data_IF_154585670001
#
_entry.id   IF_154585670001
#
_cell.length_a   1.000
_cell.length_b   1.000
_cell.length_c   1.000
_cell.angle_alpha   90.00
_cell.angle_beta   90.00
_cell.angle_gamma   90.00
#
_symmetry.space_group_name_H-M   'P 1'
#
loop_
_entity.id
_entity.type
_entity.pdbx_description
1 polymer ?
#
# COMPACT_ATOMS: atom_id res chain seq x y z
N UNK A 1 20.82 -4.09 0.89
CA UNK A 1 21.55 -3.99 -0.70
C UNK A 1 20.27 -4.92 -1.58
N UNK A 2 19.90 -6.00 -0.18
CA UNK A 2 19.15 -6.99 -1.28
C UNK A 2 17.83 -7.02 -1.87
N UNK A 3 17.16 -5.94 -1.13
CA UNK A 3 15.77 -5.17 -1.15
C UNK A 3 15.74 -4.68 -2.63
N UNK A 4 16.79 -3.60 -3.06
CA UNK A 4 17.24 -2.77 -3.92
C UNK A 4 17.21 -3.66 -5.52
N UNK A 5 18.20 -4.80 -5.40
CA UNK A 5 18.21 -5.30 -5.68
C UNK A 5 17.23 -6.35 -7.05
N UNK A 6 16.53 -6.89 -5.87
CA UNK A 6 15.20 -7.43 -6.32
C UNK A 6 14.25 -6.71 -7.18
N UNK A 7 14.05 -5.09 -6.37
CA UNK A 7 13.26 -4.18 -6.91
C UNK A 7 13.94 -3.67 -8.44
N UNK A 8 15.10 -3.64 -8.36
CA UNK A 8 15.75 -3.37 -10.00
C UNK A 8 15.99 -4.37 -10.76
N UNK A 9 15.15 -5.54 -10.56
CA UNK A 9 15.76 -6.73 -11.68
C UNK A 9 14.21 -6.78 -11.80
N UNK A 10 13.06 -6.78 -10.53
CA UNK A 10 11.65 -6.46 -10.84
C UNK A 10 11.24 -5.62 -12.10
N UNK A 11 11.70 -4.35 -12.19
CA UNK A 11 12.07 -3.35 -13.14
C UNK A 11 12.08 -3.88 -14.00
N UNK A 12 13.47 -4.34 -14.34
CA UNK A 12 14.22 -4.58 -15.60
C UNK A 12 13.31 -6.06 -15.90
N UNK A 13 12.97 -7.18 -15.15
CA UNK A 13 11.95 -8.26 -15.81
C UNK A 13 10.91 -7.70 -16.61
N UNK A 14 10.11 -6.62 -15.13
CA UNK A 14 8.70 -5.94 -15.98
C UNK A 14 8.72 -5.35 -17.55
N UNK A 15 10.49 -4.50 -17.69
CA UNK A 15 10.13 -3.63 -18.60
C UNK A 15 10.39 -4.56 -20.41
N UNK A 16 11.39 -5.77 -19.62
CA UNK A 16 11.35 -6.89 -20.50
C UNK A 16 10.04 -7.75 -21.02
N UNK A 17 9.26 -7.85 -20.30
CA UNK A 17 7.76 -9.13 -20.58
C UNK A 17 7.29 -7.71 -21.47
N UNK A 18 7.18 -6.70 -21.25
CA UNK A 18 6.76 -5.47 -22.17
C UNK A 18 7.10 -4.44 -23.47
N UNK A 19 8.23 -6.15 -23.64
CA UNK A 19 8.89 -5.38 -24.74
C UNK A 19 9.44 -3.86 -25.12
N UNK A 20 9.52 -3.43 -24.02
CA UNK A 20 9.80 -1.82 -23.19
C UNK A 20 9.15 -1.03 -24.51
N UNK A 21 7.79 -1.21 -24.37
CA UNK A 21 6.97 -0.66 -25.40
C UNK A 21 6.55 0.92 -24.04
N UNK A 22 6.80 0.26 -22.98
CA UNK A 22 5.70 1.87 -22.21
C UNK A 22 7.04 3.00 -21.95
N UNK A 23 5.97 4.07 -22.02
CA UNK A 23 6.51 5.78 -21.94
C UNK A 23 5.76 6.43 -20.87
N UNK A 24 6.37 7.71 -20.69
CA UNK A 24 5.91 8.70 -20.07
C UNK A 24 5.29 8.11 -18.28
N UNK A 25 4.10 8.46 -17.69
CA UNK A 25 3.14 7.80 -16.62
C UNK A 25 3.20 6.76 -16.04
N UNK A 26 3.12 5.47 -17.53
CA UNK A 26 2.92 4.50 -17.27
C UNK A 26 4.37 3.53 -16.91
N UNK A 27 5.47 4.29 -17.22
CA UNK A 27 6.90 3.45 -16.44
C UNK A 27 6.61 4.01 -15.28
N UNK A 28 6.22 5.56 -14.53
CA UNK A 28 6.36 5.46 -12.89
C UNK A 28 5.22 4.46 -12.25
N UNK A 29 3.93 4.24 -13.09
CA UNK A 29 2.90 3.36 -12.67
C UNK A 29 2.66 1.99 -12.64
N UNK A 30 3.75 1.61 -14.01
CA UNK A 30 3.12 0.63 -14.38
C UNK A 30 4.64 -0.58 -13.86
N UNK A 31 5.43 -0.11 -14.18
CA UNK A 31 6.73 -0.58 -13.88
C UNK A 31 7.45 -0.15 -12.52
N UNK A 32 7.07 0.34 -12.03
CA UNK A 32 7.23 1.30 -10.88
C UNK A 32 6.12 0.63 -9.91
N UNK A 33 5.82 0.07 -10.12
CA UNK A 33 4.12 -0.54 -8.65
C UNK A 33 4.73 -1.77 -8.77
N UNK A 34 5.39 -2.56 -9.74
CA UNK A 34 5.95 -3.68 -9.96
C UNK A 34 6.84 -4.13 -8.55
N UNK A 35 7.90 -2.90 -9.18
CA UNK A 35 8.93 -2.64 -8.25
C UNK A 35 8.93 -2.06 -7.15
N UNK A 36 7.90 -1.43 -6.38
CA UNK A 36 7.89 -1.04 -5.49
C UNK A 36 6.76 -2.09 -4.12
N UNK A 37 6.27 -2.40 -4.63
CA UNK A 37 5.62 -3.41 -3.91
C UNK A 37 6.56 -4.92 -3.79
N UNK A 38 7.30 -5.12 -4.73
CA UNK A 38 8.73 -6.13 -4.31
C UNK A 38 9.44 -5.58 -3.31
N UNK A 39 9.70 -4.27 -3.60
CA UNK A 39 10.82 -3.55 -2.73
C UNK A 39 10.22 -3.83 -1.24
N UNK A 40 9.25 -3.22 -0.35
CA UNK A 40 8.38 -3.06 0.60
C UNK A 40 8.37 -4.47 0.84
N UNK A 41 8.18 -5.45 0.37
CA UNK A 41 7.67 -7.17 0.60
C UNK A 41 9.24 -7.67 1.21
N UNK A 42 10.38 -7.01 0.20
CA UNK A 42 11.95 -7.66 0.48
C UNK A 42 12.02 -6.79 1.62
N UNK A 43 11.99 -5.44 2.26
CA UNK A 43 12.49 -4.63 3.87
C UNK A 43 11.96 -5.84 4.88
N UNK A 44 10.05 -6.02 4.51
CA UNK A 44 9.49 -6.47 5.54
C UNK A 44 10.51 -7.94 5.67
N UNK A 45 10.48 -9.19 4.65
CA UNK A 45 11.05 -10.02 4.87
C UNK A 45 12.41 -9.98 5.73
N UNK A 46 13.14 -9.35 4.83
CA UNK A 46 14.55 -8.98 5.59
C UNK A 46 14.91 -8.70 7.04
N UNK A 47 13.72 -7.76 7.30
CA UNK A 47 13.42 -7.89 8.71
C UNK A 47 13.01 -8.37 9.94
N UNK A 48 12.20 -9.62 9.17
CA UNK A 48 11.92 -10.53 10.29
C UNK A 48 13.20 -12.08 9.91
N UNK A 49 13.87 -12.03 8.88
CA UNK A 49 14.44 -12.89 9.19
C UNK A 49 15.77 -12.48 10.46
N UNK A 50 16.08 -11.08 9.82
CA UNK A 50 16.83 -11.08 10.90
C UNK A 50 16.82 -10.99 12.19
N UNK A 51 15.73 -11.16 13.01
CA UNK A 51 15.37 -11.21 14.37
C UNK A 51 15.10 -12.73 14.62
N UNK A 52 15.26 -13.59 14.15
CA UNK A 52 15.29 -15.13 14.20
C UNK A 52 16.68 -15.56 14.43
N UNK A 53 16.01 -17.02 15.17
CA UNK A 53 17.48 -18.02 15.37
C UNK A 53 18.36 -18.50 13.86
N UNK A 54 18.89 -18.70 13.74
CA UNK A 54 19.82 -19.30 12.69
C UNK A 54 18.70 -20.17 11.78
N UNK A 55 18.43 -21.40 12.54
CA UNK A 55 17.31 -22.45 11.93
C UNK A 55 15.93 -21.83 11.91
N UNK A 56 15.65 -20.63 12.39
CA UNK A 56 14.35 -19.67 11.85
C UNK A 56 14.67 -19.10 11.07
N UNK A 57 15.62 -18.59 10.69
CA UNK A 57 16.16 -18.14 9.32
C UNK A 57 16.53 -18.59 8.21
N UNK A 58 16.95 -19.80 8.19
CA UNK A 58 16.50 -21.01 6.98
C UNK A 58 15.06 -21.10 6.77
N UNK A 59 13.99 -21.23 7.43
CA UNK A 59 12.79 -21.44 7.39
C UNK A 59 12.07 -20.25 6.69
N UNK A 60 11.98 -19.13 7.37
CA UNK A 60 11.72 -17.80 6.99
C UNK A 60 12.45 -17.20 5.95
N UNK A 61 13.77 -17.82 5.57
CA UNK A 61 13.79 -17.28 4.26
C UNK A 61 13.50 -17.92 2.96
N UNK A 62 13.17 -19.49 2.88
CA UNK A 62 12.61 -20.38 2.30
C UNK A 62 11.21 -20.36 2.45
N UNK A 63 10.10 -19.74 3.07
CA UNK A 63 9.23 -19.23 2.99
C UNK A 63 8.34 -17.75 2.18
N UNK A 64 9.40 -17.33 2.70
CA UNK A 64 9.76 -15.96 1.99
C UNK A 64 9.39 -15.46 0.64
N UNK A 65 10.43 -16.26 -0.06
CA UNK A 65 11.31 -16.17 -1.21
C UNK A 65 9.71 -16.98 -1.92
N UNK A 66 8.79 -18.01 -1.63
CA UNK A 66 7.92 -18.54 -2.07
C UNK A 66 7.02 -17.67 -2.16
N UNK A 67 7.10 -17.04 -1.63
CA UNK A 67 5.69 -15.85 -1.03
C UNK A 67 5.84 -14.65 -1.90
N UNK A 68 7.52 -14.29 -2.03
CA UNK A 68 7.66 -12.75 -3.05
C UNK A 68 7.12 -13.48 -4.39
N UNK A 69 7.91 -14.63 -4.84
CA UNK A 69 7.79 -15.26 -6.18
C UNK A 69 6.37 -15.36 -6.21
N UNK A 70 5.43 -15.85 -5.51
CA UNK A 70 3.61 -16.20 -6.09
C UNK A 70 3.19 -14.61 -5.97
N UNK A 71 3.57 -13.79 -5.03
CA UNK A 71 3.00 -11.78 -5.24
C UNK A 71 3.67 -11.48 -6.54
N UNK A 72 4.96 -11.71 -6.50
CA UNK A 72 5.43 -10.64 -7.05
C UNK A 72 4.72 -11.20 -9.18
N UNK A 73 4.41 -12.59 -8.90
CA UNK A 73 4.15 -13.32 -10.39
C UNK A 73 2.00 -12.44 -10.92
N UNK A 74 1.91 -12.76 -9.66
CA UNK A 74 0.26 -12.03 -9.68
C UNK A 74 0.35 -10.30 -9.77
N UNK A 75 1.63 -9.62 -9.33
CA UNK A 75 1.89 -8.37 -9.50
C UNK A 75 1.91 -8.08 -11.11
N UNK A 76 2.92 -8.62 -11.75
CA UNK A 76 3.49 -8.43 -13.00
C UNK A 76 2.19 -9.03 -14.20
N UNK A 77 1.31 -10.18 -13.57
CA UNK A 77 -0.01 -10.30 -14.27
C UNK A 77 -1.11 -9.26 -14.31
N UNK A 78 -1.21 -8.65 -13.20
CA UNK A 78 -2.46 -7.78 -13.37
C UNK A 78 -1.66 -6.42 -13.77
N UNK A 79 -0.62 -5.99 -13.79
CA UNK A 79 0.05 -4.50 -14.43
C UNK A 79 -0.22 -5.00 -15.86
N UNK A 80 0.35 -6.21 -16.43
CA UNK A 80 0.19 -6.22 -17.75
C UNK A 80 -1.17 -6.51 -18.39
N UNK A 81 -2.36 -6.83 -17.75
CA UNK A 81 -3.59 -6.94 -17.94
C UNK A 81 -4.06 -5.55 -17.73
N UNK A 82 -3.76 -4.58 -17.25
CA UNK A 82 -3.50 -2.96 -16.82
C UNK A 82 -2.82 -2.23 -18.14
N UNK A 83 -1.69 -2.64 -18.50
CA UNK A 83 -1.24 -2.30 -19.47
C UNK A 83 -1.90 -2.45 -20.78
N UNK A 84 -2.37 -3.85 -21.30
CA UNK A 84 -3.42 -4.66 -22.40
C UNK A 84 -5.07 -3.28 -22.14
N UNK A 85 -5.25 -2.94 -21.05
CA UNK A 85 -6.43 -2.44 -20.72
C UNK A 85 -7.08 -1.18 -20.84
N UNK A 86 -5.45 -0.40 -21.30
CA UNK A 86 -5.41 0.81 -21.67
C UNK A 86 -5.48 1.18 -23.02
N UNK A 87 -5.24 -0.05 -23.78
CA UNK A 87 -5.35 0.14 -25.16
C UNK A 87 -5.83 -0.05 -26.06
N UNK A 88 -6.94 -1.73 -25.24
CA UNK A 88 -8.22 -2.35 -25.71
C UNK A 88 -8.68 -2.01 -24.15
N UNK A 89 -10.45 -1.61 -24.18
CA UNK A 89 -11.45 -2.16 -23.60
C UNK A 89 -11.58 -3.67 -22.93
N UNK A 90 -10.88 -4.42 -22.55
CA UNK A 90 -11.22 -5.34 -22.13
C UNK A 90 -11.79 -6.32 -20.90
N UNK A 91 -12.53 -7.08 -20.69
CA UNK A 91 -13.30 -7.14 -19.36
C UNK A 91 -12.49 -7.39 -18.13
N UNK A 92 -11.19 -8.02 -18.21
CA UNK A 92 -10.54 -8.40 -17.56
C UNK A 92 -9.73 -7.31 -16.86
N UNK A 93 -9.84 -5.44 -16.82
CA UNK A 93 -9.52 -4.51 -16.91
C UNK A 93 -9.81 -4.71 -15.67
N UNK A 94 -11.07 -4.66 -15.40
CA UNK A 94 -12.16 -4.45 -14.03
C UNK A 94 -11.35 -5.91 -13.00
N UNK A 95 -10.79 -6.48 -13.47
CA UNK A 95 -10.64 -7.27 -12.63
C UNK A 95 -8.87 -7.17 -12.21
N UNK A 96 -8.22 -6.62 -13.24
CA UNK A 96 -6.94 -6.16 -12.87
C UNK A 96 -6.81 -4.77 -11.67
N UNK A 97 -7.74 -4.00 -11.96
CA UNK A 97 -8.17 -2.15 -11.10
C UNK A 97 -8.11 -3.02 -9.61
N UNK A 98 -9.36 -3.93 -9.20
CA UNK A 98 -9.46 -4.32 -8.24
C UNK A 98 -8.45 -5.38 -8.10
N UNK A 99 -7.63 -5.76 -8.70
CA UNK A 99 -6.40 -6.61 -8.08
C UNK A 99 -5.66 -5.73 -7.35
N UNK A 100 -5.23 -4.90 -8.15
CA UNK A 100 -4.11 -3.32 -8.49
C UNK A 100 -4.21 -2.85 -7.22
N UNK A 101 -6.03 -2.38 -6.50
CA UNK A 101 -6.12 -2.05 -5.11
C UNK A 101 -6.13 -2.74 -3.80
N UNK A 102 -6.28 -3.92 -4.11
CA UNK A 102 -6.10 -5.15 -2.96
C UNK A 102 -4.59 -4.85 -2.96
N UNK A 103 -3.79 -5.38 -3.62
CA UNK A 103 -2.59 -5.05 -3.51
C UNK A 103 -1.43 -3.98 -3.49
N UNK A 104 -2.00 -3.01 -3.55
CA UNK A 104 -2.08 -1.48 -3.03
C UNK A 104 -2.23 -1.82 -1.20
N UNK A 105 -2.85 -2.36 -1.09
CA UNK A 105 -3.54 -1.92 0.33
C UNK A 105 -2.35 -2.88 1.24
N UNK A 106 -2.32 -4.18 0.88
CA UNK A 106 -1.83 -4.96 1.17
C UNK A 106 -0.16 -4.77 1.82
N UNK A 107 0.18 -4.42 0.59
CA UNK A 107 1.43 -3.92 0.69
C UNK A 107 1.50 -2.33 1.59
N UNK A 108 0.33 -1.59 1.41
CA UNK A 108 0.83 -0.12 2.12
C UNK A 108 0.74 -0.86 3.89
N UNK A 109 0.34 -1.55 4.04
CA UNK A 109 -0.59 -2.11 5.21
C UNK A 109 1.19 -2.57 5.98
N UNK A 110 1.89 -3.40 5.10
CA UNK A 110 2.83 -4.32 5.57
C UNK A 110 4.09 -3.02 5.71
N UNK A 111 4.23 -1.90 4.51
CA UNK A 111 5.04 -0.91 4.24
C UNK A 111 4.86 -0.09 5.59
N UNK A 112 3.57 0.42 6.31
CA UNK A 112 3.27 1.23 7.59
C UNK A 112 3.95 0.38 8.81
N UNK A 113 3.54 -0.86 8.83
CA UNK A 113 3.98 -1.88 9.49
C UNK A 113 6.07 -1.84 9.76
N UNK A 114 6.50 -2.01 8.80
CA UNK A 114 7.72 -1.77 8.97
C UNK A 114 8.35 -0.21 8.89
N UNK A 115 7.46 0.72 8.62
CA UNK A 115 7.57 2.15 9.39
C UNK A 115 7.83 2.44 10.37
N UNK A 116 6.41 1.46 11.06
CA UNK A 116 6.07 2.20 12.54
C UNK A 116 6.64 1.33 13.53
N UNK A 117 7.29 0.05 13.01
CA UNK A 117 8.17 -0.94 13.92
C UNK A 117 9.80 -0.62 14.17
N UNK A 118 10.10 0.10 13.29
CA UNK A 118 11.55 0.55 13.16
C UNK A 118 11.64 2.08 14.12
N UNK A 119 12.82 2.32 14.61
CA UNK A 119 13.13 3.16 15.01
C UNK A 119 14.08 4.33 14.65
N UNK A 120 12.51 4.54 13.55
CA UNK A 120 13.06 5.73 12.52
C UNK A 120 12.92 7.26 12.91
N UNK A 121 14.45 8.01 12.75
CA UNK A 121 13.89 9.73 13.56
C UNK A 121 11.62 9.94 12.74
N UNK A 122 11.10 10.76 13.75
CA UNK A 122 9.92 11.02 13.82
C UNK A 122 9.64 11.60 12.01
N UNK A 123 10.42 12.41 11.63
CA UNK A 123 10.37 13.55 10.16
C UNK A 123 10.85 12.79 9.35
N UNK A 124 11.08 11.59 9.50
CA UNK A 124 11.67 10.68 8.14
C UNK A 124 10.94 9.55 8.61
N UNK A 125 10.39 9.31 9.29
CA UNK A 125 9.40 8.23 9.08
C UNK A 125 7.79 8.77 8.40
N UNK A 126 7.41 10.04 8.92
CA UNK A 126 6.35 10.95 8.48
C UNK A 126 6.17 11.27 6.88
N UNK A 127 7.93 11.48 6.35
CA UNK A 127 8.37 11.59 5.08
C UNK A 127 8.02 10.10 4.41
N UNK A 128 8.21 9.47 5.11
CA UNK A 128 8.26 7.96 4.10
C UNK A 128 6.79 7.76 4.10
N UNK A 129 6.29 8.15 4.87
CA UNK A 129 4.80 7.18 4.97
C UNK A 129 3.98 8.21 3.75
N UNK A 130 4.18 9.88 3.87
CA UNK A 130 3.49 10.76 2.79
C UNK A 130 3.92 10.37 1.43
N UNK A 131 5.01 9.92 1.03
CA UNK A 131 5.70 9.98 -0.20
C UNK A 131 5.33 8.28 -0.86
N UNK A 132 5.12 7.69 0.24
CA UNK A 132 4.65 5.67 0.12
C UNK A 132 2.82 6.51 -0.73
N UNK A 133 2.26 6.97 0.38
CA UNK A 133 1.08 6.98 0.20
C UNK A 133 0.51 7.72 -1.12
N UNK A 134 1.14 8.78 -1.65
CA UNK A 134 1.65 9.57 -2.45
C UNK A 134 1.74 8.77 -3.89
N UNK A 135 2.43 8.41 -3.61
CA UNK A 135 2.87 7.16 -4.98
C UNK A 135 2.08 6.34 -5.44
N UNK A 136 1.09 5.26 -4.44
CA UNK A 136 0.51 4.23 -4.91
C UNK A 136 -0.67 4.63 -4.62
N UNK A 137 -1.66 6.06 -4.54
CA UNK A 137 -2.81 6.51 -4.49
C UNK A 137 -2.46 7.27 -5.84
N UNK A 138 -1.38 7.81 -6.58
CA UNK A 138 -1.44 8.14 -7.50
C UNK A 138 -1.01 6.83 -8.68
N UNK A 139 -0.57 5.61 -8.32
CA UNK A 139 -0.18 4.83 -9.07
C UNK A 139 -1.59 3.95 -9.38
N UNK A 140 -2.58 4.30 -8.65
CA UNK A 140 -4.24 3.45 -8.59
C UNK A 140 -5.36 4.28 -9.14
N UNK A 141 -5.09 5.79 -9.13
CA UNK A 141 -6.16 6.80 -9.57
C UNK A 141 -5.42 6.86 -10.97
N UNK A 142 -4.39 6.63 -11.76
CA UNK A 142 -4.03 6.70 -12.96
C UNK A 142 -4.80 5.47 -13.60
N UNK A 143 -5.48 4.79 -13.14
CA UNK A 143 -6.47 3.41 -13.57
C UNK A 143 -7.42 4.46 -14.19
N UNK A 144 -7.99 5.21 -13.61
CA UNK A 144 -9.01 6.12 -13.98
C UNK A 144 -8.70 6.98 -15.35
N UNK A 145 -9.76 6.78 -16.29
CA UNK A 145 -9.41 8.13 -17.29
C UNK A 145 -9.91 9.59 -17.34
N UNK A 146 -9.33 10.27 -16.21
CA UNK A 146 -9.18 11.26 -15.52
C UNK A 146 -7.83 11.93 -15.79
N UNK A 147 -8.02 13.79 -16.00
CA UNK A 147 -6.55 14.36 -16.26
C UNK A 147 -5.91 14.25 -15.03
N UNK A 148 -4.51 14.66 -15.37
CA UNK A 148 -3.02 14.47 -14.48
C UNK A 148 -3.04 15.34 -13.78
N UNK A 149 -3.80 16.91 -13.62
CA UNK A 149 -3.58 17.72 -12.94
C UNK A 149 -4.68 17.10 -11.48
N UNK A 150 -5.83 16.59 -11.99
CA UNK A 150 -7.03 16.40 -10.79
C UNK A 150 -6.34 15.28 -10.04
N UNK A 151 -6.06 13.96 -10.75
CA UNK A 151 -5.36 12.73 -10.22
C UNK A 151 -4.27 13.24 -9.02
N UNK A 152 -3.42 14.09 -9.76
CA UNK A 152 -1.86 14.29 -8.88
C UNK A 152 -3.08 14.96 -7.83
N UNK A 153 -3.49 16.48 -7.91
CA UNK A 153 -4.03 16.77 -6.16
C UNK A 153 -5.01 16.29 -5.41
N UNK A 154 -5.53 14.69 -5.96
CA UNK A 154 -6.50 13.87 -5.45
C UNK A 154 -5.32 12.91 -4.54
N UNK A 155 -4.43 12.42 -5.03
CA UNK A 155 -3.38 11.58 -4.76
C UNK A 155 -2.87 12.49 -3.12
N UNK A 156 -2.57 13.73 -3.69
CA UNK A 156 -1.86 14.48 -3.09
C UNK A 156 -2.43 15.19 -1.73
N UNK A 157 -3.56 15.23 -1.64
CA UNK A 157 -4.72 15.22 -0.57
C UNK A 157 -5.14 14.18 0.18
N UNK A 158 -5.08 12.70 -0.69
CA UNK A 158 -5.17 11.60 0.09
C UNK A 158 -3.82 11.27 0.94
N UNK A 159 -2.93 11.55 0.67
CA UNK A 159 -1.31 11.27 1.21
C UNK A 159 -1.69 12.55 2.53
N UNK A 160 -1.64 13.63 2.68
CA UNK A 160 -1.90 14.94 3.34
C UNK A 160 -2.50 14.41 4.94
N UNK A 161 -3.98 14.11 3.93
CA UNK A 161 -5.07 13.44 5.13
C UNK A 161 -4.77 12.49 5.68
N UNK A 162 -3.65 11.14 5.07
CA UNK A 162 -3.60 9.97 6.25
C UNK A 162 -2.42 10.03 6.35
N UNK A 163 -1.52 11.03 6.36
CA UNK A 163 -0.60 10.83 7.46
C UNK A 163 -0.79 12.24 7.98
N UNK A 164 -1.66 13.04 7.90
CA UNK A 164 -2.10 13.46 8.98
C UNK A 164 -2.87 12.62 10.33
N UNK A 165 -3.44 11.98 9.68
CA UNK A 165 -4.30 10.63 10.53
C UNK A 165 -2.59 9.50 11.49
N UNK A 166 -2.02 9.79 10.80
CA UNK A 166 -0.56 9.18 11.55
C UNK A 166 -0.15 9.31 12.36
N UNK A 167 -0.02 11.36 12.02
CA UNK A 167 0.37 12.21 13.35
C UNK A 167 -0.54 12.06 14.58
N UNK A 168 -1.88 11.81 14.20
CA UNK A 168 -2.12 11.80 15.17
C UNK A 168 -2.39 10.72 15.82
N UNK A 169 -2.41 9.37 15.04
CA UNK A 169 -2.54 7.94 15.45
C UNK A 169 -1.19 7.33 16.43
N UNK A 170 0.39 7.84 16.25
CA UNK A 170 1.27 7.76 16.43
C UNK A 170 1.19 8.63 17.97
N UNK A 171 0.70 8.85 18.32
CA UNK A 171 0.53 9.68 20.15
C UNK A 171 -0.35 8.41 20.91
N UNK A 172 -1.15 7.94 19.92
CA UNK A 172 -1.94 6.50 20.94
C UNK A 172 -1.12 5.71 21.31
N UNK A 173 -1.07 5.06 22.31
CA UNK A 173 0.23 4.01 22.90
C UNK A 173 -0.55 2.60 22.78
N UNK A 174 -0.59 2.26 20.99
CA UNK A 174 -0.90 0.80 20.45
C UNK A 174 0.24 0.27 19.31
N UNK A 175 0.31 -1.24 19.59
CA UNK A 175 1.05 -1.52 18.76
C UNK A 175 1.07 -1.52 17.26
N UNK A 176 2.44 -1.37 16.91
CA UNK A 176 2.40 -0.87 15.51
C UNK A 176 1.69 -1.44 14.29
N UNK A 177 1.31 -2.71 14.81
CA UNK A 177 0.48 -3.93 13.59
C UNK A 177 -1.21 -3.43 13.64
N UNK A 178 -1.41 -2.68 15.27
CA UNK A 178 -2.80 -2.28 14.31
C UNK A 178 -2.70 -1.00 14.25
N UNK A 179 -1.47 0.06 14.59
CA UNK A 179 -1.78 1.22 13.62
C UNK A 179 -1.45 1.16 12.07
N UNK A 180 -0.42 0.23 11.71
CA UNK A 180 -0.79 -0.02 10.61
C UNK A 180 -2.16 -0.52 9.47
N UNK A 181 -2.72 -1.15 10.62
CA UNK A 181 -4.12 -1.54 9.77
C UNK A 181 -5.42 -0.76 9.78
N UNK A 182 -5.24 0.34 10.68
CA UNK A 182 -5.74 1.43 10.80
C UNK A 182 -5.50 2.42 9.82
N UNK A 183 -4.58 2.82 9.17
CA UNK A 183 -3.59 3.63 8.40
C UNK A 183 -4.08 2.89 7.50
N UNK A 184 -4.29 1.57 6.93
CA UNK A 184 -4.44 0.76 5.89
C UNK A 184 -6.06 0.85 5.61
N UNK A 185 -6.80 0.63 6.18
CA UNK A 185 -8.20 1.33 6.77
C UNK A 185 -8.66 2.53 6.45
N UNK A 186 -8.13 3.64 6.83
CA UNK A 186 -8.43 4.86 6.82
C UNK A 186 -8.13 5.20 5.16
N UNK A 187 -6.87 4.57 4.39
CA UNK A 187 -6.43 4.72 3.41
C UNK A 187 -7.82 4.03 2.07
N UNK A 188 -7.97 2.78 2.52
CA UNK A 188 -8.93 1.87 1.80
C UNK A 188 -10.08 3.25 1.63
N UNK A 189 -10.54 3.62 2.57
CA UNK A 189 -12.12 4.70 3.16
C UNK A 189 -11.46 5.98 1.40
N UNK A 190 -10.15 6.01 2.21
CA UNK A 190 -9.96 8.16 1.24
C UNK A 190 -9.77 7.04 -0.29
N UNK A 191 -9.39 6.01 -0.69
CA UNK A 191 -9.37 5.82 -2.14
C UNK A 191 -10.34 5.46 -2.78
N UNK A 192 -11.60 4.74 -1.62
CA UNK A 192 -12.81 4.04 -2.11
C UNK A 192 -13.45 5.45 -2.54
N UNK A 193 -13.46 6.27 -2.00
CA UNK A 193 -14.30 7.95 -2.14
C UNK A 193 -13.59 8.21 -3.45
N UNK A 194 -12.55 8.25 -3.67
CA UNK A 194 -11.79 8.84 -4.67
C UNK A 194 -11.67 8.00 -6.41
N UNK A 195 -11.76 6.88 -5.80
CA UNK A 195 -11.91 5.84 -7.06
C UNK A 195 -13.74 5.95 -7.73
N UNK A 196 -14.50 6.72 -6.73
CA UNK A 196 -15.79 6.33 -7.55
C UNK A 196 -16.51 8.12 -7.57
N UNK A 197 -15.15 9.07 -7.96
CA UNK A 197 -14.90 10.31 -8.33
C UNK A 197 -15.94 10.70 -9.68
N UNK A 198 -16.05 10.00 -10.28
CA UNK A 198 -16.56 9.68 -11.71
C UNK A 198 -18.38 9.48 -11.35
N UNK A 199 -19.11 9.10 -10.37
CA UNK A 199 -20.03 8.71 -9.92
C UNK A 199 -20.43 9.08 -8.66
N UNK A 200 -22.17 9.66 -8.55
CA UNK A 200 -22.71 9.98 -7.21
C UNK A 200 -22.43 8.67 -6.47
N UNK A 201 -21.25 8.74 -5.05
CA UNK A 201 -21.20 8.45 -4.05
C UNK A 201 -22.53 8.05 -3.28
N UNK A 202 -23.21 6.60 -3.34
CA UNK A 202 -24.47 5.95 -2.87
C UNK A 202 -24.22 6.33 -1.72
N UNK A 203 -25.47 6.39 -0.57
CA UNK A 203 -25.75 6.50 0.55
C UNK A 203 -24.98 5.38 1.39
N UNK A 204 -25.51 4.36 0.23
CA UNK A 204 -24.79 3.09 1.01
C UNK A 204 -23.44 3.35 1.49
N UNK A 205 -22.51 3.70 0.60
CA UNK A 205 -21.07 3.74 0.59
C UNK A 205 -20.73 4.24 1.90
N UNK A 206 -22.21 5.59 1.80
CA UNK A 206 -21.33 6.43 3.11
C UNK A 206 -21.69 5.66 4.68
N UNK A 207 -22.55 4.81 4.21
CA UNK A 207 -22.65 4.34 5.90
C UNK A 207 -21.94 3.05 6.10
N UNK A 208 -20.77 2.56 5.02
CA UNK A 208 -19.87 1.85 4.89
C UNK A 208 -18.95 2.30 5.58
N UNK A 209 -18.39 2.96 4.81
CA UNK A 209 -17.57 4.00 5.50
C UNK A 209 -17.44 4.81 6.89
N UNK A 210 -18.96 4.92 7.41
CA UNK A 210 -18.85 5.85 8.63
C UNK A 210 -18.82 4.21 9.52
N UNK A 211 -19.40 2.92 9.15
CA UNK A 211 -19.64 2.48 10.16
C UNK A 211 -17.89 1.92 10.55
N UNK A 212 -16.94 1.81 9.35
CA UNK A 212 -15.57 1.42 9.33
C UNK A 212 -14.63 2.08 10.76
N UNK A 213 -15.25 3.55 10.35
CA UNK A 213 -14.78 4.45 10.83
C UNK A 213 -14.79 4.44 12.45
N UNK A 214 -16.20 3.95 12.55
CA UNK A 214 -16.65 3.81 14.33
C UNK A 214 -15.89 2.67 14.97
N UNK A 215 -15.94 1.19 13.72
CA UNK A 215 -15.06 0.32 14.45
C UNK A 215 -13.72 0.50 14.62
N UNK A 216 -12.68 1.43 13.83
CA UNK A 216 -11.65 1.64 14.22
C UNK A 216 -11.61 2.33 15.31
N UNK A 217 -12.55 3.73 15.30
CA UNK A 217 -12.48 4.39 16.86
C UNK A 217 -12.59 3.12 18.31
N UNK A 218 -13.67 2.72 18.23
CA UNK A 218 -14.01 1.71 19.15
C UNK A 218 -13.00 0.35 19.47
N UNK A 219 -11.74 0.29 18.25
CA UNK A 219 -10.90 -0.73 18.62
C UNK A 219 -9.59 -0.10 18.93
N UNK A 220 -9.39 1.23 18.41
CA UNK A 220 -8.21 1.75 19.38
C UNK A 220 -8.55 2.40 21.02
N UNK A 221 -9.79 2.71 21.33
CA UNK A 221 -10.16 2.75 22.39
C UNK A 221 -10.07 0.96 23.45
N UNK A 222 -10.27 0.03 22.90
CA UNK A 222 -10.15 -1.08 23.74
C UNK A 222 -8.83 -1.33 23.34
N UNK A 223 -8.09 -1.09 22.90
CA UNK A 223 -6.47 -1.43 22.90
C UNK A 223 -5.49 -0.37 23.76
N UNK A 224 -5.72 0.27 23.61
CA UNK A 224 -5.30 1.49 24.47
C UNK A 224 -4.73 0.98 25.70
N UNK A 225 -3.95 1.37 26.05
CA UNK A 225 -3.42 0.69 27.75
C UNK A 225 -2.74 2.32 27.81
N UNK A 226 -3.62 3.25 28.83
CA UNK A 226 -2.54 4.45 29.18
C UNK A 226 -1.74 3.96 30.46
N UNK A 227 -0.98 4.01 30.67
CA UNK A 227 -0.16 3.46 31.48
C UNK A 227 -0.46 3.67 33.13
N UNK A 228 -1.53 4.79 33.58
CA UNK A 228 -1.44 5.20 34.66
C UNK A 228 -3.40 4.37 34.97
N UNK A 229 -4.03 3.87 34.35
CA UNK A 229 -5.27 3.02 35.17
C UNK A 229 -5.74 1.76 34.10
N UNK A 230 -4.49 1.19 33.30
CA UNK A 230 -4.83 -0.13 32.42
C UNK A 230 -5.76 0.42 31.54
N UNK A 231 -6.22 -1.02 31.01
CA UNK A 231 -7.28 -1.21 29.21
C UNK A 231 -8.32 -0.14 29.98
N UNK A 232 -8.66 1.18 29.10
CA UNK A 232 -9.90 1.84 29.07
C UNK A 232 -11.49 1.51 29.26
N UNK A 233 -11.63 0.56 28.89
CA UNK A 233 -12.22 -0.97 29.71
C UNK A 233 -12.20 -2.54 29.42
#
# INVERSE_FOLDING_TARGET
VFPITLALMMALAFLWVLNFSIKGERLITIVGFASFNVFILAIFFESIIFSQSILGQITTMVVSLVFVFILSYLIILTMNILNVSYHSDIPLGQAGRAASYLFSLLVLYVAFFVLFSNSILIFVRFLLVFTTILYFSYSLLWTLKVDFEIRFLSAFAIALAVTGFALVVNIWPVSSALLSFILAVILYVCLGVALEMKEKVSRYVWIEYGTLFIIIVFLLLLSTSWGINGHLI
#
